data_IF_466729141135
#
_entry.id   IF_466729141135
#
_cell.length_a   1.000
_cell.length_b   1.000
_cell.length_c   1.000
_cell.angle_alpha   90.00
_cell.angle_beta   90.00
_cell.angle_gamma   90.00
#
_symmetry.space_group_name_H-M   'P 1'
#
loop_
_entity.id
_entity.type
_entity.pdbx_description
1 polymer ?
#
# COMPACT_ATOMS: atom_id res chain seq x y z
N UNK A 1 20.40 1.10 -5.87
CA UNK A 1 19.54 1.75 -7.09
C UNK A 1 18.75 1.91 -5.55
N UNK A 2 18.16 3.36 -6.33
CA UNK A 2 17.41 3.96 -5.64
C UNK A 2 15.66 3.61 -5.38
N UNK A 3 15.34 2.57 -6.12
CA UNK A 3 14.05 2.12 -6.38
C UNK A 3 14.11 1.19 -5.22
N UNK A 4 15.26 1.25 -4.52
CA UNK A 4 14.94 0.24 -3.59
C UNK A 4 14.31 0.50 -1.71
N UNK A 5 14.23 1.69 -2.17
CA UNK A 5 13.90 2.20 -0.58
C UNK A 5 12.25 1.73 -1.28
N UNK A 6 11.94 2.83 -2.13
CA UNK A 6 10.16 2.74 -2.52
C UNK A 6 9.78 1.02 -2.53
N UNK A 7 10.65 0.61 -2.73
CA UNK A 7 9.90 -1.14 -3.19
C UNK A 7 10.09 -1.62 -1.68
N UNK A 8 10.82 -1.62 -0.64
CA UNK A 8 10.68 -2.35 0.27
C UNK A 8 9.55 -1.31 1.08
N UNK A 9 9.29 -0.10 1.14
CA UNK A 9 8.12 0.25 1.96
C UNK A 9 6.77 -0.31 1.31
N UNK A 10 6.94 -0.37 -0.15
CA UNK A 10 5.22 -1.05 -0.59
C UNK A 10 5.56 -2.20 -0.83
N UNK A 11 6.67 -3.06 -0.45
CA UNK A 11 6.25 -4.65 -0.05
C UNK A 11 5.75 -4.54 1.00
N UNK A 12 6.32 -4.05 2.28
CA UNK A 12 5.82 -3.77 3.67
C UNK A 12 4.25 -3.49 3.91
N UNK A 13 3.77 -2.70 3.66
CA UNK A 13 2.71 -2.09 3.25
C UNK A 13 1.99 -3.62 2.68
N UNK A 14 2.23 -3.92 1.48
CA UNK A 14 1.44 -5.36 1.47
C UNK A 14 1.68 -6.51 2.47
N UNK A 15 2.60 -6.37 2.90
CA UNK A 15 2.72 -7.44 3.26
C UNK A 15 1.29 -7.47 5.43
N UNK A 16 1.63 -5.86 5.67
CA UNK A 16 0.91 -5.46 6.62
C UNK A 16 -0.53 -5.45 6.18
N UNK A 17 -0.77 -5.31 5.23
CA UNK A 17 -2.30 -5.78 4.54
C UNK A 17 -2.91 -6.72 4.28
N UNK A 18 -1.81 -8.13 3.88
CA UNK A 18 -2.11 -9.53 4.04
C UNK A 18 -2.32 -9.67 5.70
N UNK A 19 -1.80 -9.18 6.29
CA UNK A 19 -1.68 -9.92 7.96
C UNK A 19 -3.44 -9.15 8.45
N UNK A 20 -3.73 -8.17 8.14
CA UNK A 20 -4.62 -7.48 9.00
C UNK A 20 -5.83 -8.00 8.08
N UNK A 21 -6.24 -8.33 6.98
CA UNK A 21 -6.98 -8.92 6.31
C UNK A 21 -7.11 -10.42 6.34
N UNK A 22 -6.08 -11.21 6.95
CA UNK A 22 -5.91 -12.61 6.95
C UNK A 22 -6.15 -13.00 5.48
N UNK A 23 -5.16 -12.81 4.20
CA UNK A 23 -5.49 -13.41 3.57
C UNK A 23 -4.38 -13.14 2.82
N UNK A 24 -3.68 -14.09 1.80
CA UNK A 24 -2.26 -14.18 0.93
C UNK A 24 -1.56 -13.04 0.59
N UNK A 25 -0.37 -13.00 0.56
CA UNK A 25 0.20 -11.90 0.04
C UNK A 25 0.15 -11.74 -1.27
N UNK A 26 -0.59 -12.67 -2.34
CA UNK A 26 -0.90 -12.74 -3.75
C UNK A 26 -2.47 -12.09 -3.84
N UNK A 27 -3.16 -12.44 -3.08
CA UNK A 27 -4.14 -11.42 -2.76
C UNK A 27 -4.29 -10.12 -2.35
N UNK A 28 -2.95 -10.07 -1.52
CA UNK A 28 -2.78 -8.40 -0.92
C UNK A 28 -2.10 -7.89 -1.96
N UNK A 29 -1.16 -8.46 -2.89
CA UNK A 29 -0.85 -7.60 -3.84
C UNK A 29 -1.91 -6.98 -4.76
N UNK A 30 -2.86 -8.20 -5.22
CA UNK A 30 -3.81 -7.39 -6.30
C UNK A 30 -4.71 -6.14 -5.57
N UNK A 31 -4.99 -6.38 -4.08
CA UNK A 31 -5.63 -5.51 -3.92
C UNK A 31 -5.44 -4.25 -3.46
N UNK A 32 -3.74 -4.22 -2.99
CA UNK A 32 -2.87 -2.75 -2.89
C UNK A 32 -3.12 -2.43 -4.20
N UNK A 33 -2.78 -3.07 -5.31
CA UNK A 33 -2.81 -2.27 -7.09
C UNK A 33 -3.87 -1.58 -7.56
N UNK A 34 -4.88 -2.21 -6.31
CA UNK A 34 -6.49 -1.41 -7.49
C UNK A 34 -6.79 -0.33 -6.48
N UNK A 35 -5.55 0.16 -5.58
CA UNK A 35 -6.21 1.53 -4.54
C UNK A 35 -5.56 2.78 -5.16
N UNK A 36 -6.37 3.43 -5.33
CA UNK A 36 -5.61 4.48 -5.76
C UNK A 36 -4.61 5.38 -4.89
N UNK A 37 -4.45 4.59 -3.03
CA UNK A 37 -3.21 4.99 -2.14
C UNK A 37 -1.96 4.41 -3.23
N UNK A 38 -2.14 3.14 -3.82
CA UNK A 38 -0.58 3.15 -4.63
C UNK A 38 -0.13 3.77 -5.68
N UNK A 39 -1.11 4.27 -5.91
CA UNK A 39 -0.89 5.17 -7.54
C UNK A 39 -0.17 6.40 -6.91
N UNK A 40 -0.42 6.95 -5.91
CA UNK A 40 -0.11 7.82 -5.50
C UNK A 40 1.20 7.68 -4.39
N UNK A 41 1.57 6.69 -3.73
CA UNK A 41 2.27 6.30 -3.28
C UNK A 41 3.61 6.00 -4.33
N UNK A 42 3.57 5.43 -5.58
CA UNK A 42 4.39 5.95 -6.86
C UNK A 42 4.64 7.13 -7.40
N UNK A 43 4.05 8.02 -7.11
CA UNK A 43 3.92 9.42 -7.62
C UNK A 43 4.72 10.53 -6.55
N UNK A 44 6.09 10.80 -6.65
CA UNK A 44 6.37 11.50 -5.53
C UNK A 44 5.60 13.06 -5.20
N UNK A 45 5.39 13.87 -6.65
CA UNK A 45 4.65 14.56 -6.21
C UNK A 45 3.73 14.63 -4.87
N UNK A 46 2.99 13.64 -4.77
CA UNK A 46 2.19 13.64 -3.73
C UNK A 46 2.59 13.51 -1.86
N UNK A 47 4.11 12.99 -2.00
CA UNK A 47 4.99 12.99 -0.84
C UNK A 47 4.16 11.77 -0.24
N UNK A 48 3.61 10.63 -0.57
CA UNK A 48 3.01 9.74 0.44
C UNK A 48 4.22 8.70 0.86
N UNK A 49 5.42 8.81 0.41
CA UNK A 49 6.62 8.30 0.51
C UNK A 49 7.22 8.50 1.64
N UNK A 50 6.67 9.65 1.98
CA UNK A 50 7.40 10.35 3.07
C UNK A 50 6.04 9.80 4.21
N UNK A 51 5.68 9.36 4.41
CA UNK A 51 4.21 9.10 5.34
C UNK A 51 4.49 7.84 6.17
N UNK A 52 3.98 7.21 7.34
CA UNK A 52 4.24 5.90 7.61
C UNK A 52 3.43 5.47 7.28
N UNK A 53 4.00 4.44 7.17
CA UNK A 53 3.73 3.11 6.81
C UNK A 53 2.01 2.54 7.29
N UNK A 54 2.16 3.03 8.75
CA UNK A 54 0.81 2.52 9.16
C UNK A 54 -0.92 3.79 8.79
N UNK A 55 -0.31 4.98 8.24
CA UNK A 55 -1.02 5.61 7.82
C UNK A 55 -1.47 5.15 6.22
N UNK A 56 -0.45 5.13 5.14
CA UNK A 56 -0.76 4.24 3.81
C UNK A 56 -1.42 3.20 4.40
N UNK A 57 -1.38 2.22 5.47
CA UNK A 57 -2.15 1.23 5.10
C UNK A 57 -3.94 1.69 5.67
N UNK A 58 -3.78 2.27 6.53
CA UNK A 58 -5.21 3.06 6.50
C UNK A 58 -5.94 3.73 5.48
N UNK A 59 -5.00 4.10 4.78
CA UNK A 59 -6.02 4.75 3.47
C UNK A 59 -6.09 3.72 2.58
N UNK A 60 -5.46 2.43 2.24
CA UNK A 60 -5.61 1.43 1.69
C UNK A 60 -6.86 0.39 1.98
N UNK A 61 -7.07 0.52 3.30
CA UNK A 61 -8.33 -0.38 4.45
C UNK A 61 -9.46 0.46 3.95
N UNK A 62 -9.07 2.04 4.21
CA UNK A 62 -10.23 2.56 3.86
C UNK A 62 -11.07 2.69 2.27
N UNK A 63 -9.75 2.35 1.48
CA UNK A 63 -10.74 2.43 -0.22
C UNK A 63 -11.15 1.33 -0.05
N UNK A 64 -10.80 0.12 0.03
CA UNK A 64 -11.42 -1.32 0.42
C UNK A 64 -12.51 -1.13 0.31
N UNK A 65 -12.97 -0.85 1.90
CA UNK A 65 -14.12 -0.91 2.19
C UNK A 65 -14.99 -0.24 1.62
N UNK A 66 -14.29 1.53 1.06
CA UNK A 66 -15.82 2.26 0.73
C UNK A 66 -15.50 1.31 -1.14
N UNK A 67 -15.57 0.54 -1.43
CA UNK A 67 -15.62 0.10 -3.08
C UNK A 67 -16.22 -1.29 -3.08
N UNK A 68 -16.37 -1.26 -1.67
CA UNK A 68 -17.22 -2.58 -2.05
C UNK A 68 -19.15 -2.48 -1.35
#
# INVERSE_FOLDING_TARGET
MRDNVLWRKQSHIIMMLAETLHIDAERALDLYYSTQTARQLSDSSYGLQLMRDQYILENILAEIRNNQ
#
